data_IF_937528189552
#
_entry.id   IF_937528189552
#
_cell.length_a   1.000
_cell.length_b   1.000
_cell.length_c   1.000
_cell.angle_alpha   90.00
_cell.angle_beta   90.00
_cell.angle_gamma   90.00
#
_symmetry.space_group_name_H-M   'P 1'
#
loop_
_entity.id
_entity.type
_entity.pdbx_description
1 polymer ?
#
# COMPACT_ATOMS: atom_id res chain seq x y z
N UNK A 1 8.33 -16.02 18.15
CA UNK A 1 9.66 -16.28 17.33
C UNK A 1 10.41 -17.04 18.67
N UNK A 2 10.97 -18.27 18.30
CA UNK A 2 12.33 -18.48 18.83
C UNK A 2 13.41 -17.55 18.67
N UNK A 3 14.28 -17.65 20.12
CA UNK A 3 15.23 -16.52 20.00
C UNK A 3 16.47 -16.79 19.07
N UNK A 4 16.75 -16.03 18.02
CA UNK A 4 18.10 -16.61 16.98
C UNK A 4 17.01 -16.73 15.63
N UNK A 5 16.13 -16.94 15.63
CA UNK A 5 15.75 -16.53 13.85
C UNK A 5 14.64 -15.38 13.18
N UNK A 6 15.54 -14.76 13.13
CA UNK A 6 15.04 -13.29 13.05
C UNK A 6 15.21 -12.79 11.20
N UNK A 7 14.26 -12.62 10.70
CA UNK A 7 14.51 -11.97 9.07
C UNK A 7 15.36 -10.36 9.36
N UNK A 8 16.24 -10.06 8.79
CA UNK A 8 17.07 -8.70 8.59
C UNK A 8 16.32 -7.62 7.56
N UNK A 9 15.62 -8.75 6.48
CA UNK A 9 14.69 -7.32 5.63
C UNK A 9 13.66 -8.36 5.13
N UNK A 10 12.71 -7.44 4.74
CA UNK A 10 11.69 -7.77 4.11
C UNK A 10 11.99 -9.43 2.86
N UNK A 11 11.01 -10.34 2.54
CA UNK A 11 10.94 -10.63 2.02
C UNK A 11 9.62 -11.13 0.84
N UNK A 12 9.77 -11.26 -0.52
CA UNK A 12 8.59 -11.34 -0.93
C UNK A 12 8.65 -12.47 -2.00
N UNK A 13 7.68 -13.40 -1.53
CA UNK A 13 6.95 -14.72 -2.07
C UNK A 13 5.93 -14.50 -3.71
N UNK A 14 6.97 -13.97 -4.30
CA UNK A 14 5.89 -14.00 -5.54
C UNK A 14 4.86 -14.97 -5.95
N UNK A 15 5.38 -15.91 -5.68
CA UNK A 15 4.37 -17.26 -5.82
C UNK A 15 3.44 -17.66 -5.23
N UNK A 16 2.95 -17.45 -3.86
CA UNK A 16 2.48 -17.54 -3.42
C UNK A 16 1.49 -15.84 -3.06
N UNK A 17 2.22 -14.95 -3.57
CA UNK A 17 1.90 -13.42 -3.27
C UNK A 17 1.97 -12.98 -1.68
N UNK A 18 2.34 -13.22 -0.60
CA UNK A 18 2.85 -13.09 0.54
C UNK A 18 4.37 -12.18 0.66
N UNK A 19 4.14 -11.18 2.04
CA UNK A 19 5.61 -10.10 2.48
C UNK A 19 5.61 -10.89 4.16
N UNK A 20 6.97 -11.26 3.75
CA UNK A 20 7.44 -11.48 5.31
C UNK A 20 7.88 -10.15 5.79
N UNK A 21 7.65 -9.75 6.70
CA UNK A 21 8.71 -8.13 7.15
C UNK A 21 9.17 -8.29 8.67
N UNK A 22 10.31 -8.33 8.65
CA UNK A 22 10.62 -7.32 10.02
C UNK A 22 10.54 -6.20 10.71
N UNK A 23 9.40 -6.57 12.15
CA UNK A 23 9.23 -5.33 12.43
C UNK A 23 9.33 -5.06 14.62
N UNK A 24 8.99 -4.08 14.67
CA UNK A 24 9.72 -3.91 16.10
C UNK A 24 9.18 -4.77 17.22
N UNK A 25 7.84 -5.09 16.81
CA UNK A 25 7.06 -6.11 17.98
C UNK A 25 7.38 -7.65 17.05
N UNK A 26 8.13 -7.91 16.18
CA UNK A 26 7.91 -9.31 15.39
C UNK A 26 7.98 -9.31 13.91
N UNK A 27 7.11 -10.47 13.91
CA UNK A 27 7.04 -10.55 12.06
C UNK A 27 6.24 -10.49 11.91
N UNK A 28 5.92 -9.49 10.52
CA UNK A 28 4.90 -8.92 9.97
C UNK A 28 4.34 -10.42 8.94
N UNK A 29 3.52 -10.99 9.05
CA UNK A 29 2.92 -11.86 7.66
C UNK A 29 1.44 -10.88 6.88
N UNK A 30 2.25 -10.66 5.84
CA UNK A 30 1.05 -9.59 4.89
C UNK A 30 0.98 -10.23 3.65
N UNK A 31 -0.41 -10.22 3.02
CA UNK A 31 -0.79 -10.76 2.14
C UNK A 31 -1.76 -9.46 0.95
N UNK A 32 -2.26 -9.86 -0.33
CA UNK A 32 -2.91 -9.31 -1.25
C UNK A 32 -4.12 -8.41 -0.64
N UNK A 33 -4.98 -7.84 -1.71
CA UNK A 33 -5.92 -6.87 -1.00
C UNK A 33 -7.47 -7.96 -0.91
N UNK A 34 -8.45 -7.46 0.00
CA UNK A 34 -9.77 -7.41 -0.61
C UNK A 34 -10.55 -6.67 -0.96
N UNK A 35 -11.34 -7.45 -2.04
CA UNK A 35 -12.05 -6.31 -2.91
C UNK A 35 -13.59 -6.32 -2.07
N UNK A 36 -14.16 -5.49 -0.84
CA UNK A 36 -14.80 -5.67 0.06
C UNK A 36 -15.43 -4.11 0.17
N UNK A 37 -16.80 -3.76 0.47
CA UNK A 37 -17.24 -2.25 1.19
C UNK A 37 -16.85 -1.88 2.33
N UNK A 38 -16.20 -0.51 2.39
CA UNK A 38 -15.44 0.46 3.22
C UNK A 38 -15.47 -0.35 4.61
N UNK A 39 -17.37 -0.67 4.79
CA UNK A 39 -17.11 -0.89 6.65
C UNK A 39 -17.96 -2.45 6.72
N UNK A 40 -17.23 -3.57 5.64
CA UNK A 40 -17.44 -4.80 5.67
C UNK A 40 -16.58 -5.16 6.87
N UNK A 41 -16.88 -6.54 7.48
CA UNK A 41 -16.15 -6.94 8.56
C UNK A 41 -14.66 -7.82 7.63
N UNK A 42 -13.64 -7.77 8.19
CA UNK A 42 -12.43 -8.30 7.28
C UNK A 42 -12.44 -9.92 7.30
N UNK A 43 -12.29 -10.22 5.86
CA UNK A 43 -12.19 -11.89 5.72
C UNK A 43 -10.42 -12.14 5.95
N UNK A 44 -10.36 -13.55 7.20
CA UNK A 44 -9.19 -14.04 7.38
C UNK A 44 -8.84 -14.97 6.39
N UNK A 45 -9.62 -15.37 5.16
CA UNK A 45 -9.46 -16.11 3.69
C UNK A 45 -8.41 -16.34 3.26
N UNK A 46 -7.55 -14.91 3.35
CA UNK A 46 -5.96 -14.85 2.23
C UNK A 46 -5.30 -15.74 3.60
N UNK A 47 -4.92 -14.87 4.71
CA UNK A 47 -4.15 -15.36 6.08
C UNK A 47 -4.03 -16.39 5.92
N UNK A 48 -5.36 -17.23 6.31
CA UNK A 48 -5.41 -18.46 6.49
C UNK A 48 -5.07 -19.67 5.62
N UNK A 49 -4.90 -18.84 4.24
CA UNK A 49 -4.76 -20.17 2.78
C UNK A 49 -3.19 -20.18 2.83
N UNK A 50 -2.49 -18.53 3.70
CA UNK A 50 -1.44 -18.56 2.98
C UNK A 50 -0.17 -18.88 4.01
N UNK A 51 -0.58 -18.45 5.35
CA UNK A 51 0.21 -18.61 6.96
C UNK A 51 0.91 -20.36 6.05
N UNK A 52 -0.11 -21.27 5.78
CA UNK A 52 0.97 -22.68 5.75
C UNK A 52 2.24 -22.54 4.58
N UNK A 53 1.94 -21.98 4.05
CA UNK A 53 3.25 -21.72 3.22
C UNK A 53 3.63 -20.83 3.43
N UNK A 54 3.74 -19.75 4.16
CA UNK A 54 5.23 -18.93 4.80
C UNK A 54 5.51 -20.12 6.20
N UNK A 55 5.03 -21.05 6.50
CA UNK A 55 5.67 -21.54 7.65
C UNK A 55 6.29 -22.82 7.13
N UNK A 56 6.36 -23.26 6.10
CA UNK A 56 7.36 -24.20 5.03
C UNK A 56 8.35 -23.40 4.81
N UNK A 57 8.45 -22.16 4.12
CA UNK A 57 9.54 -20.93 4.10
C UNK A 57 10.14 -20.81 5.03
N UNK A 58 9.37 -20.53 6.82
CA UNK A 58 10.31 -19.54 7.73
C UNK A 58 9.33 -20.13 8.47
N UNK A 59 10.23 -20.44 9.97
CA UNK A 59 10.01 -20.88 11.09
C UNK A 59 8.99 -19.92 11.41
N UNK A 60 7.96 -19.73 11.62
CA UNK A 60 6.95 -18.76 12.31
C UNK A 60 6.50 -19.23 13.44
N UNK A 61 6.42 -18.63 14.67
CA UNK A 61 5.58 -18.28 15.92
C UNK A 61 4.36 -18.40 16.25
N UNK A 62 3.82 -18.53 16.88
CA UNK A 62 2.74 -17.93 17.31
C UNK A 62 2.07 -16.59 17.08
N UNK A 63 0.98 -16.62 16.48
CA UNK A 63 0.58 -15.00 16.35
C UNK A 63 0.56 -14.41 17.46
N UNK A 64 0.82 -12.83 17.63
CA UNK A 64 1.02 -11.97 19.08
C UNK A 64 -0.33 -11.41 19.38
N UNK A 65 -0.99 -11.37 17.45
CA UNK A 65 -1.91 -10.01 17.71
C UNK A 65 -3.14 -11.47 16.95
N UNK A 66 -4.46 -12.06 17.87
CA UNK A 66 -5.11 -13.41 17.82
C UNK A 66 -6.01 -12.26 16.21
N UNK A 67 -6.11 -11.32 16.17
CA UNK A 67 -7.15 -10.54 14.71
C UNK A 67 -6.23 -10.28 14.02
N UNK A 68 -6.12 -10.22 12.54
CA UNK A 68 -5.61 -10.04 11.29
C UNK A 68 -6.14 -8.22 11.51
N UNK A 69 -5.15 -7.40 11.38
CA UNK A 69 -5.21 -5.80 10.94
C UNK A 69 -5.47 -5.71 9.49
N UNK A 70 -6.48 -4.81 9.63
CA UNK A 70 -7.40 -4.73 8.00
C UNK A 70 -6.86 -3.38 7.71
N UNK A 71 -5.87 -2.56 7.46
CA UNK A 71 -5.81 -1.10 6.41
C UNK A 71 -6.80 -0.95 5.44
N UNK A 72 -7.66 0.46 4.90
CA UNK A 72 -8.56 0.69 4.03
C UNK A 72 -7.90 1.36 3.39
N UNK A 73 -7.24 0.99 1.54
CA UNK A 73 -6.68 2.40 1.13
C UNK A 73 -7.99 2.63 -0.15
N UNK A 74 -7.58 4.01 -0.65
CA UNK A 74 -8.07 4.50 -1.38
C UNK A 74 -7.46 4.53 -2.76
N UNK A 75 -8.17 3.25 -3.36
CA UNK A 75 -8.11 3.03 -4.61
C UNK A 75 -8.76 3.74 -5.72
N UNK A 76 -8.16 4.04 -6.76
CA UNK A 76 -9.43 4.56 -8.10
C UNK A 76 -9.02 3.50 -9.35
N UNK A 77 -10.14 3.70 -10.40
CA UNK A 77 -10.73 2.57 -10.84
C UNK A 77 -9.50 2.11 -11.87
N UNK A 78 -9.02 3.48 -12.38
CA UNK A 78 -7.57 3.39 -13.26
C UNK A 78 -6.19 2.72 -13.01
N UNK A 79 -6.32 2.59 -10.87
CA UNK A 79 -4.97 2.37 -10.27
C UNK A 79 -3.97 3.53 -9.96
N UNK A 80 -3.99 4.97 -10.69
CA UNK A 80 -3.28 6.10 -10.38
C UNK A 80 -3.59 6.86 -9.58
N UNK A 81 -3.31 7.83 -9.01
CA UNK A 81 -2.86 8.91 -8.19
C UNK A 81 -3.80 9.71 -8.66
N UNK A 82 -4.33 10.90 -8.21
CA UNK A 82 -5.39 12.03 -8.32
C UNK A 82 -4.02 12.85 -7.91
N UNK A 83 -3.44 13.86 -9.05
CA UNK A 83 -2.11 14.79 -8.71
C UNK A 83 -2.29 15.89 -9.63
N UNK A 84 -2.79 17.08 -8.95
CA UNK A 84 -2.75 18.82 -9.65
C UNK A 84 -3.87 19.07 -9.25
N UNK A 85 -4.31 20.25 -9.77
CA UNK A 85 -5.23 21.32 -9.45
C UNK A 85 -6.89 20.39 -9.52
N UNK A 86 -7.86 20.86 -8.43
CA UNK A 86 -8.82 20.95 -8.22
C UNK A 86 -9.98 21.77 -9.66
N UNK A 87 -10.37 20.75 -10.41
CA UNK A 87 -10.78 21.89 -11.68
C UNK A 87 -12.10 22.71 -11.31
N UNK A 88 -12.91 22.82 -10.42
CA UNK A 88 -13.60 23.53 -9.65
C UNK A 88 -13.48 24.65 -8.66
N UNK A 89 -12.27 24.46 -8.24
CA UNK A 89 -11.85 25.10 -7.06
C UNK A 89 -10.63 25.55 -6.56
N UNK A 90 -10.48 27.24 -7.45
CA UNK A 90 -9.05 27.69 -7.35
C UNK A 90 -8.20 27.59 -5.75
N UNK A 91 -7.19 27.27 -6.04
CA UNK A 91 -6.46 27.07 -5.31
C UNK A 91 -6.44 25.92 -4.11
N UNK A 92 -7.41 24.87 -4.34
CA UNK A 92 -7.60 23.74 -4.01
C UNK A 92 -6.58 22.80 -5.05
N UNK A 93 -5.63 21.88 -4.19
CA UNK A 93 -4.76 20.96 -4.74
C UNK A 93 -4.66 19.36 -4.34
N UNK A 94 -4.77 18.77 -5.12
CA UNK A 94 -4.81 17.16 -4.67
C UNK A 94 -3.42 16.30 -4.98
N UNK A 95 -3.14 15.59 -4.09
CA UNK A 95 -2.47 14.45 -4.26
C UNK A 95 -2.69 13.21 -3.23
N UNK A 96 -3.36 12.52 -3.96
CA UNK A 96 -4.12 11.08 -2.88
C UNK A 96 -4.54 9.96 -3.95
N UNK A 97 -4.75 8.76 -3.24
CA UNK A 97 -5.34 8.10 -4.18
C UNK A 97 -4.07 6.71 -4.83
N UNK A 98 -2.61 6.95 -4.02
CA UNK A 98 -1.43 6.16 -4.19
C UNK A 98 -2.06 4.38 -3.50
N UNK A 99 -2.42 4.20 -3.36
CA UNK A 99 -2.92 2.55 -2.96
C UNK A 99 -2.07 2.01 -1.82
N UNK A 100 -1.47 1.11 -2.35
CA UNK A 100 -0.74 0.69 -1.56
C UNK A 100 0.93 1.42 -1.59
N UNK A 101 1.17 2.20 -2.36
CA UNK A 101 2.47 3.04 -3.02
C UNK A 101 2.58 4.09 -2.49
N UNK A 102 1.53 4.60 -1.62
CA UNK A 102 1.65 6.21 -1.15
C UNK A 102 3.17 6.97 -0.44
N UNK A 103 3.39 5.70 0.30
CA UNK A 103 4.61 5.87 1.09
C UNK A 103 6.01 6.03 -0.01
N UNK A 104 6.06 4.95 -0.99
CA UNK A 104 7.18 5.47 -1.63
C UNK A 104 7.18 6.02 -3.12
N UNK A 105 5.84 6.85 -3.30
CA UNK A 105 5.55 7.64 -4.44
C UNK A 105 5.72 9.29 -3.61
N UNK A 106 5.32 9.13 -2.58
CA UNK A 106 4.94 10.09 -1.98
C UNK A 106 5.96 11.61 -2.25
N UNK A 107 7.67 11.06 -2.47
CA UNK A 107 8.53 11.97 -2.58
C UNK A 107 8.36 12.69 -4.17
N UNK A 108 8.10 11.84 -5.08
CA UNK A 108 7.94 12.16 -6.16
C UNK A 108 6.55 13.08 -6.51
N UNK A 109 5.46 12.53 -6.12
CA UNK A 109 4.05 12.90 -6.45
C UNK A 109 4.32 14.12 -5.43
N UNK A 110 4.89 14.63 -4.76
CA UNK A 110 4.98 16.12 -4.42
C UNK A 110 5.91 16.50 -5.13
N UNK A 111 7.01 16.10 -5.64
CA UNK A 111 7.61 16.98 -6.44
C UNK A 111 6.84 17.28 -7.67
N UNK A 112 6.19 16.57 -8.25
CA UNK A 112 5.29 16.97 -9.25
C UNK A 112 4.40 18.15 -9.06
N UNK A 113 3.18 18.04 -7.93
CA UNK A 113 2.58 18.66 -7.60
C UNK A 113 3.59 19.81 -7.17
N UNK A 114 4.59 20.45 -6.69
CA UNK A 114 5.27 21.41 -6.60
C UNK A 114 5.55 22.27 -7.97
N UNK A 115 6.22 21.21 -8.63
CA UNK A 115 6.63 22.03 -9.80
C UNK A 115 5.49 22.86 -10.69
N UNK A 116 3.89 22.18 -10.40
CA UNK A 116 2.79 22.33 -11.00
C UNK A 116 2.00 23.81 -10.45
N UNK A 117 2.59 23.47 -8.84
CA UNK A 117 2.18 24.92 -8.54
C UNK A 117 2.61 26.19 -8.05
N UNK A 118 4.07 25.73 -8.76
CA UNK A 118 5.31 27.27 -8.99
C UNK A 118 5.20 27.61 -10.20
N UNK A 119 4.10 26.65 -11.45
CA UNK A 119 4.10 27.16 -12.63
C UNK A 119 5.81 26.66 -13.58
N UNK A 120 5.77 25.66 -12.77
CA UNK A 120 7.55 25.41 -13.06
C UNK A 120 6.94 24.22 -14.71
N UNK A 121 7.60 23.68 -15.43
CA UNK A 121 7.92 22.39 -16.57
C UNK A 121 7.67 21.56 -15.66
N UNK A 122 6.25 20.53 -15.33
CA UNK A 122 6.26 19.53 -14.47
C UNK A 122 7.41 18.35 -15.63
N UNK A 123 8.14 17.42 -14.58
CA UNK A 123 9.16 16.62 -15.13
C UNK A 123 8.51 15.35 -15.79
N UNK A 124 7.37 15.17 -15.70
CA UNK A 124 6.49 13.76 -15.95
C UNK A 124 5.12 14.57 -16.70
N UNK A 125 4.48 14.50 -18.06
CA UNK A 125 3.30 14.83 -18.51
C UNK A 125 1.93 14.74 -16.96
N UNK A 126 1.32 15.80 -16.67
CA UNK A 126 0.89 15.80 -15.50
C UNK A 126 -0.59 15.44 -15.77
N UNK A 127 -1.19 15.23 -17.02
CA UNK A 127 -2.16 14.89 -17.83
C UNK A 127 -2.93 13.83 -17.03
N UNK A 128 -2.50 12.40 -17.31
CA UNK A 128 -3.20 11.12 -16.63
C UNK A 128 -2.89 11.18 -15.24
N UNK A 129 -2.97 11.92 -14.42
CA UNK A 129 -3.30 11.81 -12.84
C UNK A 129 -4.17 13.31 -12.57
N UNK A 130 -4.79 13.58 -13.93
CA UNK A 130 -5.81 14.91 -13.39
C UNK A 130 -7.09 14.26 -13.23
N UNK A 131 -7.66 14.91 -12.00
CA UNK A 131 -9.05 14.70 -11.49
C UNK A 131 -10.14 14.71 -11.98
N UNK A 132 -10.49 15.46 -13.42
CA UNK A 132 -11.07 15.07 -14.75
C UNK A 132 -10.91 14.37 -15.44
N UNK A 133 -9.99 13.48 -15.37
CA UNK A 133 -9.70 11.93 -16.22
C UNK A 133 -10.99 11.22 -16.40
N UNK A 134 -11.94 11.30 -15.54
CA UNK A 134 -12.87 10.32 -15.36
C UNK A 134 -13.91 10.52 -15.64
#
# INVERSE_FOLDING_TARGET
MEPGTTLTRPVYDVENAFIMAPMSRGLRLTTGAEFARRDDAPSPAHLNRLEPAARELFPLAERLDPEPWLGRRPCLPDMKPVIGPAPRHKGLWFDFGHQHLGLTLGPVSGRLLAEMMAGETPFVDPKPFRADRF
#
